data_IF_084996101112
#
_entry.id   IF_084996101112
#
_cell.length_a   1.000
_cell.length_b   1.000
_cell.length_c   1.000
_cell.angle_alpha   90.00
_cell.angle_beta   90.00
_cell.angle_gamma   90.00
#
_symmetry.space_group_name_H-M   'P 1'
#
loop_
_entity.id
_entity.type
_entity.pdbx_description
1 polymer ?
#
# COMPACT_ATOMS: atom_id res chain seq x y z
N UNK A 1 -34.33 -39.67 -30.79
CA UNK A 1 -33.14 -39.07 -32.06
C UNK A 1 -31.71 -38.58 -31.51
N UNK A 2 -30.54 -39.09 -31.87
CA UNK A 2 -29.19 -37.99 -31.53
C UNK A 2 -29.16 -37.77 -29.95
N UNK A 3 -28.05 -38.47 -29.42
CA UNK A 3 -27.12 -37.84 -28.24
C UNK A 3 -25.79 -37.07 -28.59
N UNK A 4 -25.53 -36.67 -27.46
CA UNK A 4 -24.30 -36.07 -27.49
C UNK A 4 -22.72 -36.81 -27.85
N UNK A 5 -21.79 -36.52 -28.37
CA UNK A 5 -20.32 -37.57 -28.95
C UNK A 5 -20.03 -36.60 -28.13
N UNK A 6 -19.12 -37.34 -27.17
CA UNK A 6 -17.88 -37.57 -26.24
C UNK A 6 -16.62 -38.28 -27.23
N UNK A 7 -15.14 -37.94 -27.46
CA UNK A 7 -14.33 -39.06 -27.19
C UNK A 7 -13.48 -38.83 -26.03
N UNK A 8 -13.31 -40.47 -25.96
CA UNK A 8 -12.09 -40.33 -24.54
C UNK A 8 -11.13 -40.26 -25.29
N UNK A 9 -10.11 -40.76 -24.10
CA UNK A 9 -8.56 -40.59 -23.66
C UNK A 9 -7.39 -40.87 -24.37
N UNK A 10 -6.12 -40.57 -24.73
CA UNK A 10 -5.16 -41.08 -25.24
C UNK A 10 -4.26 -41.35 -24.29
N UNK A 11 -3.30 -42.14 -24.30
CA UNK A 11 -2.68 -43.01 -23.36
C UNK A 11 -0.89 -42.63 -22.91
N UNK A 12 -0.55 -43.03 -21.23
CA UNK A 12 0.37 -42.64 -20.75
C UNK A 12 1.54 -43.79 -21.16
N UNK A 13 2.92 -43.42 -21.57
CA UNK A 13 4.22 -44.16 -21.49
C UNK A 13 4.91 -43.63 -22.52
N UNK A 14 6.34 -43.15 -22.12
CA UNK A 14 7.03 -44.08 -20.62
C UNK A 14 8.29 -42.78 -20.38
N UNK A 15 8.65 -42.77 -19.33
CA UNK A 15 10.07 -42.04 -18.48
C UNK A 15 11.10 -43.06 -18.72
N UNK A 16 12.34 -42.58 -18.51
CA UNK A 16 13.46 -43.05 -18.74
C UNK A 16 14.50 -43.28 -19.58
N UNK A 17 15.43 -43.21 -20.44
CA UNK A 17 16.80 -43.32 -20.76
C UNK A 17 17.93 -41.92 -20.13
N UNK A 18 18.63 -42.27 -19.29
CA UNK A 18 19.63 -41.98 -18.81
C UNK A 18 21.02 -41.40 -19.40
N UNK A 19 21.40 -40.38 -18.44
CA UNK A 19 23.13 -39.44 -18.54
C UNK A 19 23.83 -40.72 -19.07
N UNK A 20 24.66 -40.54 -20.14
CA UNK A 20 25.92 -40.38 -20.38
C UNK A 20 26.26 -40.11 -21.85
N UNK A 21 26.92 -39.19 -22.16
CA UNK A 21 28.20 -38.59 -23.13
C UNK A 21 28.50 -37.71 -23.45
N UNK A 22 29.25 -37.43 -22.23
CA UNK A 22 30.33 -36.12 -22.36
C UNK A 22 31.78 -37.27 -22.83
N UNK A 23 32.51 -36.58 -23.72
CA UNK A 23 33.53 -37.23 -24.06
C UNK A 23 33.33 -38.01 -25.11
N UNK A 24 33.20 -37.01 -26.53
CA UNK A 24 33.85 -37.63 -27.76
C UNK A 24 34.15 -36.48 -28.97
N UNK A 25 35.10 -35.17 -28.41
CA UNK A 25 34.81 -34.19 -29.54
C UNK A 25 36.29 -33.59 -29.35
N UNK A 26 37.18 -34.32 -29.02
CA UNK A 26 38.69 -34.31 -28.62
C UNK A 26 39.62 -34.77 -30.00
N UNK A 27 39.51 -34.20 -31.28
CA UNK A 27 40.12 -34.32 -32.08
C UNK A 27 39.89 -33.93 -33.62
N UNK A 28 40.17 -32.49 -33.82
CA UNK A 28 40.69 -31.92 -34.69
C UNK A 28 41.20 -30.16 -34.25
N UNK A 29 42.12 -29.82 -35.04
CA UNK A 29 42.72 -28.95 -35.15
C UNK A 29 44.34 -28.69 -33.90
N UNK A 30 45.42 -29.17 -34.26
CA UNK A 30 46.33 -29.16 -33.54
C UNK A 30 46.43 -28.01 -34.99
N UNK A 31 47.69 -27.30 -34.68
CA UNK A 31 48.21 -26.28 -35.89
C UNK A 31 48.99 -25.15 -34.89
N UNK A 32 50.16 -24.97 -34.86
CA UNK A 32 51.01 -24.40 -35.15
C UNK A 32 51.60 -23.62 -33.77
N UNK A 33 52.97 -23.60 -32.76
CA UNK A 33 54.15 -22.97 -31.75
C UNK A 33 54.57 -21.41 -32.68
N UNK A 34 55.63 -21.13 -32.05
CA UNK A 34 55.98 -21.05 -30.78
C UNK A 34 56.34 -19.67 -29.37
N UNK A 35 56.39 -20.20 -28.48
CA UNK A 35 57.31 -19.31 -27.22
C UNK A 35 57.51 -19.64 -25.54
N UNK A 36 58.97 -20.46 -25.70
CA UNK A 36 59.81 -20.34 -24.57
C UNK A 36 59.11 -19.85 -23.13
N UNK A 37 59.46 -20.19 -22.13
CA UNK A 37 60.17 -22.13 -21.98
C UNK A 37 60.57 -21.91 -20.43
N UNK A 38 60.91 -23.48 -20.57
CA UNK A 38 61.83 -24.25 -18.77
C UNK A 38 61.09 -24.55 -17.83
N UNK A 39 61.59 -25.46 -17.17
CA UNK A 39 61.79 -25.81 -15.82
C UNK A 39 61.11 -27.62 -15.07
N UNK A 40 62.06 -28.26 -16.04
CA UNK A 40 61.56 -29.39 -15.07
C UNK A 40 61.04 -30.75 -14.34
N UNK A 41 60.93 -31.70 -14.93
CA UNK A 41 59.86 -32.84 -14.54
C UNK A 41 61.53 -34.55 -14.09
N UNK A 42 61.35 -34.62 -13.38
CA UNK A 42 61.85 -36.14 -12.95
C UNK A 42 60.51 -36.70 -12.93
N UNK A 43 60.58 -37.70 -13.06
CA UNK A 43 59.41 -39.49 -13.38
C UNK A 43 60.41 -40.31 -12.34
N UNK A 44 59.66 -40.98 -11.67
CA UNK A 44 59.86 -42.80 -12.00
C UNK A 44 59.03 -44.00 -11.66
N UNK A 45 58.59 -44.26 -12.63
CA UNK A 45 57.80 -45.41 -12.91
C UNK A 45 58.64 -46.57 -11.98
N UNK A 46 57.49 -47.66 -11.07
CA UNK A 46 57.79 -48.97 -11.03
C UNK A 46 56.19 -49.48 -11.00
N UNK A 47 55.68 -50.68 -11.87
CA UNK A 47 54.91 -51.76 -11.71
C UNK A 47 55.24 -53.05 -10.98
N UNK A 48 54.40 -53.65 -10.72
CA UNK A 48 54.34 -55.27 -10.48
C UNK A 48 53.66 -55.83 -9.42
N UNK A 49 52.61 -57.14 -9.72
CA UNK A 49 51.85 -57.83 -8.88
C UNK A 49 51.13 -58.07 -7.49
N UNK A 50 50.07 -59.20 -8.05
CA UNK A 50 49.24 -59.04 -7.26
C UNK A 50 49.66 -60.70 -6.84
N UNK A 51 49.30 -61.62 -5.83
CA UNK A 51 47.53 -61.38 -5.42
C UNK A 51 47.86 -62.26 -4.04
N UNK A 52 46.60 -62.46 -3.18
CA UNK A 52 46.39 -63.64 -1.97
C UNK A 52 45.64 -63.21 -1.30
N UNK A 53 44.69 -64.01 -0.68
CA UNK A 53 43.96 -64.31 0.72
C UNK A 53 44.70 -63.89 1.83
N UNK A 54 43.91 -63.45 3.11
CA UNK A 54 43.37 -64.16 4.01
C UNK A 54 42.87 -63.42 5.10
N UNK A 55 41.88 -63.94 5.80
CA UNK A 55 41.24 -63.04 6.81
C UNK A 55 41.90 -62.42 8.17
N UNK A 56 41.09 -61.91 8.55
CA UNK A 56 40.92 -61.44 9.91
C UNK A 56 40.49 -60.95 10.88
N UNK A 57 39.48 -61.04 11.61
CA UNK A 57 38.41 -59.97 12.70
C UNK A 57 39.21 -58.86 13.15
N UNK A 58 38.48 -57.77 13.88
CA UNK A 58 39.05 -56.87 15.01
C UNK A 58 38.82 -55.33 15.01
N UNK A 59 37.94 -54.97 15.67
CA UNK A 59 37.64 -53.90 16.40
C UNK A 59 38.56 -52.28 16.45
N UNK A 60 37.60 -51.48 15.61
CA UNK A 60 37.38 -50.37 15.44
C UNK A 60 36.56 -49.44 15.93
N UNK A 61 37.13 -48.57 17.20
CA UNK A 61 36.63 -47.54 17.50
C UNK A 61 35.47 -46.78 17.24
N UNK A 62 34.41 -46.31 18.27
CA UNK A 62 33.69 -45.46 18.18
C UNK A 62 34.06 -43.90 18.34
N UNK A 63 33.44 -43.13 16.62
CA UNK A 63 33.99 -41.72 16.89
C UNK A 63 32.59 -40.76 17.30
N UNK A 64 32.92 -40.36 17.84
CA UNK A 64 31.79 -39.62 18.88
C UNK A 64 31.08 -38.24 17.59
N UNK A 65 30.43 -38.46 17.08
CA UNK A 65 30.05 -37.03 15.94
C UNK A 65 29.03 -36.50 16.96
N UNK A 66 29.91 -34.86 16.87
CA UNK A 66 28.93 -33.87 17.04
C UNK A 66 28.10 -33.31 16.29
N UNK A 67 26.60 -33.29 16.52
CA UNK A 67 25.61 -33.40 15.43
C UNK A 67 25.59 -31.62 14.65
N UNK A 68 25.67 -31.71 13.67
CA UNK A 68 25.40 -30.14 13.07
C UNK A 68 24.57 -29.02 14.20
N UNK A 69 25.12 -28.06 14.02
CA UNK A 69 24.63 -26.90 14.89
C UNK A 69 22.99 -26.52 13.53
N UNK A 70 22.06 -26.60 13.72
CA UNK A 70 21.03 -26.41 13.50
C UNK A 70 20.83 -24.47 13.00
N UNK A 71 21.38 -24.45 11.84
CA UNK A 71 21.30 -22.88 11.32
C UNK A 71 19.61 -22.47 11.25
N UNK A 72 18.84 -21.86 12.20
CA UNK A 72 17.21 -21.80 12.22
C UNK A 72 17.01 -20.94 11.31
N UNK A 73 17.06 -21.17 9.38
CA UNK A 73 16.65 -21.02 8.47
C UNK A 73 15.43 -19.92 8.91
N UNK A 74 15.10 -18.64 9.08
CA UNK A 74 13.85 -17.89 9.74
C UNK A 74 12.86 -18.30 8.35
N UNK A 75 11.71 -19.13 8.50
CA UNK A 75 10.85 -19.20 7.73
C UNK A 75 10.47 -17.32 7.82
N UNK A 76 10.46 -17.14 6.17
CA UNK A 76 9.16 -16.09 5.77
C UNK A 76 8.03 -15.94 6.13
N UNK A 77 8.25 -14.89 7.23
CA UNK A 77 6.80 -14.71 8.04
C UNK A 77 5.89 -14.82 7.06
N UNK A 78 4.70 -14.79 7.04
CA UNK A 78 3.31 -15.14 6.35
C UNK A 78 3.24 -13.52 6.26
N UNK A 79 2.85 -13.28 4.33
CA UNK A 79 2.41 -11.90 4.47
C UNK A 79 0.92 -11.37 5.58
N UNK A 80 2.13 -10.08 5.76
CA UNK A 80 1.17 -9.47 6.67
C UNK A 80 -0.40 -9.77 6.39
N UNK A 81 -0.71 -10.14 7.30
CA UNK A 81 -2.57 -10.34 7.37
C UNK A 81 -2.97 -9.90 8.53
N UNK A 82 -4.62 -9.52 8.04
CA UNK A 82 -5.05 -8.87 9.58
C UNK A 82 -6.07 -10.19 10.14
N UNK A 83 -6.11 -11.16 9.88
CA UNK A 83 -6.98 -12.41 10.26
C UNK A 83 -8.53 -12.16 9.45
N UNK A 84 -9.39 -12.71 10.24
CA UNK A 84 -11.00 -12.71 9.90
C UNK A 84 -11.56 -11.22 9.97
N UNK A 85 -12.13 -10.73 9.30
CA UNK A 85 -13.36 -9.32 9.41
C UNK A 85 -14.54 -9.70 9.65
N UNK A 86 -15.05 -8.62 10.25
CA UNK A 86 -14.44 -7.65 10.72
C UNK A 86 -14.23 -7.86 12.27
N UNK A 87 -13.30 -7.28 12.94
CA UNK A 87 -12.47 -7.27 14.09
C UNK A 87 -11.99 -5.80 14.49
N UNK A 88 -11.83 -5.71 15.84
CA UNK A 88 -11.30 -4.84 16.58
C UNK A 88 -10.09 -5.18 17.46
N UNK A 89 -9.75 -3.72 17.54
CA UNK A 89 -8.20 -3.88 18.09
C UNK A 89 -8.28 -2.87 19.12
N UNK A 90 -7.55 -2.78 20.80
CA UNK A 90 -7.35 -1.87 21.36
C UNK A 90 -5.81 -2.00 22.08
N UNK A 91 -5.27 -0.77 22.55
CA UNK A 91 -4.32 -0.64 23.36
C UNK A 91 -3.35 0.79 23.42
N UNK A 92 -3.16 0.96 24.66
CA UNK A 92 -2.73 2.27 24.65
C UNK A 92 -1.26 2.73 24.30
N UNK A 93 -1.13 3.97 23.79
CA UNK A 93 -0.44 3.56 22.85
C UNK A 93 0.09 5.44 23.58
N UNK A 94 1.83 5.79 23.56
CA UNK A 94 2.53 7.24 23.91
C UNK A 94 1.83 8.09 23.18
N UNK A 95 1.41 9.13 23.20
CA UNK A 95 1.18 10.26 22.71
C UNK A 95 1.50 11.37 23.49
N UNK A 96 1.45 12.48 22.61
CA UNK A 96 2.13 14.13 23.01
C UNK A 96 1.73 14.76 24.35
N UNK A 97 0.58 14.57 24.78
CA UNK A 97 -0.32 14.98 26.32
C UNK A 97 -0.36 13.88 27.50
N UNK A 98 0.59 12.45 26.89
CA UNK A 98 0.58 11.34 27.59
C UNK A 98 -0.19 10.50 27.55
N UNK A 99 -0.44 9.22 27.96
CA UNK A 99 -1.03 7.84 27.08
C UNK A 99 -2.36 7.75 26.46
N UNK A 100 -2.88 7.59 25.19
CA UNK A 100 -3.80 7.41 24.63
C UNK A 100 -4.14 6.23 24.31
N UNK A 101 -5.50 5.77 24.88
CA UNK A 101 -6.16 4.42 24.14
C UNK A 101 -6.87 5.09 23.24
N UNK A 102 -6.56 3.96 22.75
CA UNK A 102 -6.80 3.71 21.15
C UNK A 102 -7.88 1.93 20.93
N UNK A 103 -8.91 2.22 19.96
CA UNK A 103 -9.92 1.20 19.69
C UNK A 103 -10.62 1.62 18.08
N UNK A 104 -9.66 0.42 17.48
CA UNK A 104 -9.56 0.54 15.79
C UNK A 104 -10.70 -0.48 15.27
N UNK A 105 -11.84 0.00 14.75
CA UNK A 105 -12.51 -0.90 14.26
C UNK A 105 -12.13 -1.21 12.92
N UNK A 106 -12.11 -2.59 12.65
CA UNK A 106 -12.23 -2.87 10.53
C UNK A 106 -13.28 -3.46 10.24
N UNK A 107 -13.77 -3.03 9.28
CA UNK A 107 -14.90 -3.88 8.54
C UNK A 107 -14.25 -4.66 7.39
N UNK A 108 -15.48 -5.78 6.84
CA UNK A 108 -14.32 -6.29 5.29
C UNK A 108 -15.06 -5.80 4.79
N UNK A 109 -15.29 -4.36 4.62
CA UNK A 109 -15.70 -3.85 3.16
C UNK A 109 -14.62 -3.15 3.50
N UNK A 110 -13.70 -2.33 3.94
CA UNK A 110 -12.53 -1.64 3.85
C UNK A 110 -13.20 -0.54 4.13
N UNK A 111 -13.87 -0.50 5.53
CA UNK A 111 -13.98 0.67 6.10
C UNK A 111 -13.37 0.52 7.78
N UNK A 112 -13.64 1.58 8.39
CA UNK A 112 -12.49 1.53 9.52
C UNK A 112 -13.25 2.60 10.51
N UNK A 113 -13.34 2.67 12.18
CA UNK A 113 -13.42 2.95 12.61
C UNK A 113 -12.38 3.26 14.07
N UNK A 114 -12.42 4.63 14.34
CA UNK A 114 -11.02 4.91 15.70
C UNK A 114 -11.69 5.27 16.52
N UNK A 115 -11.10 4.95 17.52
CA UNK A 115 -11.89 6.29 18.92
C UNK A 115 -9.80 6.50 19.51
N UNK A 116 -10.01 7.86 19.56
CA UNK A 116 -8.34 7.84 20.60
C UNK A 116 -9.13 8.86 21.94
N UNK A 117 -8.32 8.24 22.70
CA UNK A 117 -9.03 8.91 24.45
C UNK A 117 -8.28 9.30 25.06
N UNK A 118 -7.69 10.34 25.47
CA UNK A 118 -6.66 10.95 26.53
C UNK A 118 -7.05 10.52 27.06
N UNK A 119 -5.60 9.70 28.38
CA UNK A 119 -6.16 9.26 29.51
C UNK A 119 -5.19 10.31 30.54
N UNK A 120 -4.16 10.85 30.10
CA UNK A 120 -4.11 12.10 31.20
C UNK A 120 -4.91 13.04 31.51
N UNK A 121 -5.70 12.81 31.32
CA UNK A 121 -7.16 14.47 31.64
C UNK A 121 -7.93 13.89 32.58
N UNK A 122 -8.82 14.51 33.56
CA UNK A 122 -9.19 13.89 34.43
C UNK A 122 -10.89 14.14 34.19
N UNK A 123 -11.51 14.48 32.82
CA UNK A 123 -12.15 14.07 31.92
C UNK A 123 -12.09 13.90 30.62
N UNK A 124 -12.01 12.33 30.28
CA UNK A 124 -11.51 11.89 29.11
C UNK A 124 -11.80 12.42 28.01
N UNK A 125 -11.14 13.21 26.82
CA UNK A 125 -11.76 13.26 25.77
C UNK A 125 -11.39 12.26 24.70
N UNK A 126 -12.62 11.99 24.15
CA UNK A 126 -12.63 10.90 23.00
C UNK A 126 -12.88 11.33 21.64
N UNK A 127 -11.91 11.29 21.02
CA UNK A 127 -11.64 11.64 19.21
C UNK A 127 -11.74 10.36 18.30
N UNK A 128 -13.13 10.51 17.51
CA UNK A 128 -13.04 9.26 16.75
C UNK A 128 -13.36 10.22 15.15
N UNK A 129 -12.64 9.00 14.42
CA UNK A 129 -12.49 9.48 13.01
C UNK A 129 -13.11 7.77 12.35
N UNK A 130 -13.69 8.43 10.55
CA UNK A 130 -14.04 7.33 10.13
C UNK A 130 -13.23 7.03 8.83
N UNK A 131 -12.90 6.57 8.32
CA UNK A 131 -12.42 6.65 6.87
C UNK A 131 -12.42 4.72 6.17
N UNK A 132 -11.43 4.69 5.11
CA UNK A 132 -11.27 3.15 4.21
C UNK A 132 -9.66 3.10 4.58
N UNK A 133 -9.71 1.48 4.96
CA UNK A 133 -8.73 1.21 4.99
C UNK A 133 -8.04 0.50 3.38
N UNK A 134 -6.62 -0.06 3.44
CA UNK A 134 -6.23 -0.34 2.62
C UNK A 134 -4.89 -1.75 3.47
N UNK A 135 -4.49 -2.43 2.67
CA UNK A 135 -3.42 -3.12 2.96
C UNK A 135 -2.59 -2.63 1.84
N UNK A 136 -1.33 -2.31 1.89
CA UNK A 136 -0.35 -1.92 0.79
C UNK A 136 0.31 -2.87 -0.11
N UNK A 137 0.11 -3.51 -1.07
CA UNK A 137 0.72 -4.64 -1.84
C UNK A 137 2.18 -4.92 -1.34
N UNK A 138 2.60 -5.82 -1.59
CA UNK A 138 4.31 -6.44 -1.19
C UNK A 138 4.35 -6.24 0.60
N UNK A 139 4.36 -5.02 0.96
CA UNK A 139 4.84 -4.83 2.55
C UNK A 139 3.59 -4.85 3.58
N UNK A 140 2.25 -5.43 3.11
CA UNK A 140 1.34 -5.54 3.99
C UNK A 140 0.94 -4.75 4.79
N UNK A 141 1.34 -3.37 4.60
CA UNK A 141 1.41 -2.49 6.01
C UNK A 141 -0.31 -1.74 5.41
N UNK A 142 -0.84 -1.63 6.94
CA UNK A 142 -2.26 -1.31 6.86
C UNK A 142 -2.12 0.42 6.84
N UNK A 143 -2.87 0.76 6.27
CA UNK A 143 -2.71 2.45 5.44
C UNK A 143 -4.40 2.79 6.06
N UNK A 144 -4.88 3.72 6.93
CA UNK A 144 -6.20 4.19 7.08
C UNK A 144 -6.19 5.62 6.84
N UNK A 145 -7.12 5.87 6.24
CA UNK A 145 -6.96 7.15 5.31
C UNK A 145 -7.90 8.03 5.93
N UNK A 146 -7.16 9.03 6.30
CA UNK A 146 -8.09 10.70 6.92
C UNK A 146 -8.16 11.26 6.09
N UNK A 147 -9.06 11.55 5.44
CA UNK A 147 -9.89 12.45 4.27
C UNK A 147 -8.40 13.50 3.86
N UNK A 148 -8.19 14.55 4.23
CA UNK A 148 -7.12 15.99 3.47
C UNK A 148 -5.81 15.04 4.83
N UNK A 149 -5.93 14.32 5.54
CA UNK A 149 -4.73 14.08 6.43
C UNK A 149 -3.92 13.10 6.22
N UNK A 150 -2.75 13.17 6.48
CA UNK A 150 -1.75 12.08 6.00
C UNK A 150 -2.49 10.84 6.64
N UNK A 151 -1.91 9.21 6.10
CA UNK A 151 -2.70 8.04 6.22
C UNK A 151 -2.16 7.93 7.77
N UNK A 152 -2.74 7.16 8.75
CA UNK A 152 -2.45 6.47 9.60
C UNK A 152 -1.53 4.90 8.91
N UNK A 153 -0.34 4.73 9.30
CA UNK A 153 0.51 4.08 9.24
C UNK A 153 0.53 2.24 10.49
N UNK A 154 0.12 1.68 10.03
CA UNK A 154 0.26 0.31 11.24
C UNK A 154 0.57 -0.79 10.51
N UNK A 155 1.69 -1.61 11.24
CA UNK A 155 2.06 -2.93 10.54
C UNK A 155 1.50 -4.27 11.39
N UNK A 156 0.33 -5.28 10.29
CA UNK A 156 -0.23 -6.08 11.18
C UNK A 156 0.92 -7.11 11.52
N UNK A 157 1.02 -7.43 12.63
CA UNK A 157 1.75 -8.88 13.54
C UNK A 157 1.15 -9.88 13.67
N UNK A 158 1.26 -11.17 13.71
CA UNK A 158 1.03 -12.26 13.82
C UNK A 158 0.26 -12.64 13.44
N UNK A 159 -0.36 -12.46 11.89
CA UNK A 159 -1.34 -12.66 11.40
C UNK A 159 -2.74 -11.93 11.80
N UNK A 160 -2.22 -10.38 12.60
CA UNK A 160 -3.30 -9.48 12.99
C UNK A 160 -3.70 -10.02 14.58
N UNK A 161 -3.24 -10.07 14.87
CA UNK A 161 -3.51 -11.01 16.70
C UNK A 161 -3.13 -9.33 17.32
N UNK A 162 -1.93 -8.61 16.45
CA UNK A 162 -1.68 -7.51 17.20
C UNK A 162 -1.41 -6.36 15.89
N UNK A 163 -1.67 -4.91 15.49
CA UNK A 163 -0.73 -4.02 15.07
C UNK A 163 -0.28 -3.07 15.86
N UNK A 164 1.05 -2.75 15.28
CA UNK A 164 2.29 -1.64 15.65
C UNK A 164 1.81 -0.48 14.31
N UNK A 165 2.04 0.77 15.61
CA UNK A 165 1.91 1.86 14.82
C UNK A 165 3.24 2.40 14.30
N UNK A 166 2.96 3.11 12.67
CA UNK A 166 4.54 3.34 11.98
C UNK A 166 4.79 4.52 12.69
N UNK A 167 4.08 5.52 12.68
CA UNK A 167 4.30 7.23 12.42
C UNK A 167 3.89 7.73 13.66
N UNK A 168 4.42 7.41 14.73
CA UNK A 168 4.26 8.38 16.45
C UNK A 168 5.31 9.18 16.26
N UNK A 169 4.71 10.43 16.50
CA UNK A 169 5.69 11.72 16.36
C UNK A 169 6.56 11.48 17.74
N UNK A 170 6.05 10.78 18.68
CA UNK A 170 6.75 10.70 19.65
C UNK A 170 8.06 10.10 19.87
N UNK A 171 9.40 11.02 19.79
CA UNK A 171 10.68 10.90 19.31
C UNK A 171 10.79 9.64 20.26
N UNK A 172 11.27 8.50 19.84
CA UNK A 172 12.12 7.61 20.91
C UNK A 172 11.77 7.51 22.22
N UNK A 173 11.02 7.74 23.02
CA UNK A 173 10.23 8.19 24.17
C UNK A 173 10.00 6.81 24.98
N UNK A 174 10.90 6.11 25.66
CA UNK A 174 11.05 4.38 26.95
C UNK A 174 10.87 3.63 26.03
N UNK A 175 11.87 2.57 26.50
CA UNK A 175 12.24 1.30 26.07
C UNK A 175 10.70 0.24 26.51
N UNK A 176 10.22 1.02 27.27
CA UNK A 176 8.94 0.04 27.80
C UNK A 176 7.91 0.92 27.57
N UNK A 177 7.48 1.71 26.68
CA UNK A 177 6.06 1.90 26.06
C UNK A 177 5.37 0.78 25.02
N UNK A 178 4.07 0.65 24.99
CA UNK A 178 3.47 -0.11 24.58
C UNK A 178 3.49 0.56 23.29
N UNK A 179 3.63 -0.35 22.09
CA UNK A 179 3.99 0.50 20.54
C UNK A 179 2.77 -0.52 20.10
N UNK A 180 1.47 -1.24 20.73
CA UNK A 180 0.36 -2.14 20.06
C UNK A 180 -0.67 -2.01 20.35
N UNK A 181 -1.08 -2.29 19.57
CA UNK A 181 -2.86 -2.82 19.42
C UNK A 181 -2.98 -4.14 19.46
N UNK A 182 -3.81 -4.49 20.87
CA UNK A 182 -4.12 -5.97 20.58
C UNK A 182 -5.27 -6.08 20.38
N UNK A 183 -5.68 -7.47 19.10
CA UNK A 183 -7.01 -7.98 18.86
C UNK A 183 -7.84 -8.27 20.08
N UNK A 184 -8.79 -7.89 20.01
CA UNK A 184 -10.09 -8.39 21.00
C UNK A 184 -10.46 -9.44 20.71
N UNK A 185 -10.96 -10.37 21.76
CA UNK A 185 -11.72 -11.68 21.16
C UNK A 185 -12.96 -11.53 20.38
N UNK A 186 -13.39 -10.81 20.23
CA UNK A 186 -14.83 -10.42 19.29
C UNK A 186 -14.75 -9.30 18.46
N UNK A 187 -15.61 -8.82 17.34
CA UNK A 187 -15.51 -7.74 17.21
C UNK A 187 -16.64 -6.62 18.11
N UNK A 188 -16.01 -5.05 18.67
CA UNK A 188 -16.84 -4.44 19.27
C UNK A 188 -16.49 -3.02 18.50
N UNK A 189 -17.31 -3.03 17.40
CA UNK A 189 -17.64 -1.49 16.78
C UNK A 189 -18.48 -0.59 18.09
N UNK A 190 -17.71 0.30 17.67
CA UNK A 190 -17.66 1.67 18.57
C UNK A 190 -19.07 2.69 17.77
N UNK A 191 -19.68 3.56 18.49
CA UNK A 191 -20.56 4.33 18.14
C UNK A 191 -19.98 5.44 17.85
N UNK A 192 -19.35 6.33 16.78
CA UNK A 192 -18.69 6.96 16.57
C UNK A 192 -19.43 8.45 16.66
N UNK A 193 -18.56 9.59 17.37
CA UNK A 193 -19.59 10.75 17.41
C UNK A 193 -18.33 11.58 17.02
N UNK A 194 -18.53 12.35 15.76
CA UNK A 194 -17.31 13.07 14.89
C UNK A 194 -17.81 14.56 14.27
N UNK A 195 -17.41 14.98 13.66
CA UNK A 195 -17.55 16.42 12.70
C UNK A 195 -17.42 15.30 11.18
N UNK A 196 -18.63 15.11 10.55
CA UNK A 196 -18.39 14.59 9.33
C UNK A 196 -18.27 15.57 7.96
N UNK A 197 -18.98 14.91 6.70
CA UNK A 197 -18.75 16.35 5.61
C UNK A 197 -19.67 14.67 4.85
N UNK A 198 -20.55 14.84 3.92
CA UNK A 198 -21.77 13.82 2.99
C UNK A 198 -22.56 14.65 2.23
N UNK A 199 -22.99 13.53 1.60
CA UNK A 199 -23.85 14.02 0.09
C UNK A 199 -25.59 13.68 1.23
N UNK A 200 -25.78 14.70 1.74
CA UNK A 200 -26.99 14.99 1.72
C UNK A 200 -28.52 14.99 1.08
N UNK A 201 -29.71 13.51 1.01
CA UNK A 201 -30.51 14.07 0.21
C UNK A 201 -31.70 13.69 0.96
N UNK A 202 -33.02 14.64 0.46
CA UNK A 202 -34.20 14.28 1.72
C UNK A 202 -35.17 14.69 0.69
N UNK A 203 -35.92 12.96 0.23
CA UNK A 203 -37.23 12.86 -0.56
C UNK A 203 -38.24 12.05 -0.25
N UNK A 204 -39.70 12.19 -0.33
CA UNK A 204 -40.86 11.36 -0.05
C UNK A 204 -40.72 11.13 1.74
N UNK A 205 -40.24 11.89 2.29
CA UNK A 205 -40.33 11.98 4.44
C UNK A 205 -39.01 10.79 4.49
N UNK A 206 -37.98 10.03 3.67
CA UNK A 206 -37.04 9.89 3.70
C UNK A 206 -35.75 10.22 3.57
N UNK A 207 -34.95 11.01 4.90
CA UNK A 207 -33.36 11.53 5.26
C UNK A 207 -32.12 10.04 4.85
N UNK A 208 -31.43 10.88 3.83
CA UNK A 208 -30.44 10.00 4.05
C UNK A 208 -29.19 10.90 3.32
N UNK A 209 -28.05 10.15 3.99
CA UNK A 209 -26.31 10.91 3.37
C UNK A 209 -25.43 9.76 3.06
N UNK A 210 -24.39 10.24 2.02
CA UNK A 210 -23.65 9.73 1.93
C UNK A 210 -22.52 9.90 2.29
N UNK A 211 -22.06 9.18 3.25
CA UNK A 211 -20.39 10.08 4.02
C UNK A 211 -19.35 10.04 3.34
N UNK A 212 -18.64 11.04 2.91
CA UNK A 212 -17.53 11.40 1.76
C UNK A 212 -16.51 10.25 2.37
N UNK A 213 -15.91 10.15 3.88
CA UNK A 213 -15.08 9.45 3.90
C UNK A 213 -14.53 7.81 4.03
N UNK A 214 -16.32 7.42 3.91
CA UNK A 214 -16.14 6.27 3.59
C UNK A 214 -16.98 5.74 2.17
N UNK A 215 -17.84 6.89 1.76
CA UNK A 215 -18.91 6.23 0.57
C UNK A 215 -20.09 5.27 1.14
N UNK A 216 -20.58 4.90 2.46
CA UNK A 216 -21.61 4.53 2.59
C UNK A 216 -23.20 5.41 3.18
N UNK A 217 -23.61 4.88 2.63
CA UNK A 217 -25.10 5.29 2.64
C UNK A 217 -25.80 4.68 4.13
N UNK A 218 -25.80 6.13 4.99
CA UNK A 218 -26.86 5.81 5.73
C UNK A 218 -28.55 6.51 6.16
N UNK A 219 -29.26 5.90 6.82
CA UNK A 219 -30.65 6.84 7.00
C UNK A 219 -29.82 8.24 8.01
N UNK A 220 -31.08 8.80 7.95
CA UNK A 220 -30.60 10.28 9.17
C UNK A 220 -31.80 10.17 10.12
N UNK A 221 -31.60 10.28 10.90
CA UNK A 221 -32.84 10.08 12.26
C UNK A 221 -33.00 11.82 12.01
N UNK A 222 -34.13 11.35 11.98
CA UNK A 222 -35.16 12.97 12.36
C UNK A 222 -35.12 13.44 13.84
N UNK A 223 -34.16 13.21 14.60
CA UNK A 223 -34.48 14.01 15.70
C UNK A 223 -32.88 15.07 16.21
N UNK A 224 -33.31 15.37 17.33
CA UNK A 224 -32.05 16.31 17.80
C UNK A 224 -31.79 17.88 16.64
N UNK A 225 -30.64 18.01 15.63
CA UNK A 225 -30.44 18.97 14.74
C UNK A 225 -30.57 18.47 13.50
N UNK A 226 -31.79 17.72 13.38
CA UNK A 226 -32.35 17.36 11.64
C UNK A 226 -33.12 18.35 11.67
N UNK A 227 -34.01 19.11 12.55
CA UNK A 227 -34.71 20.47 11.61
C UNK A 227 -33.86 21.39 11.45
N UNK A 228 -32.74 21.76 11.65
CA UNK A 228 -32.10 22.60 11.22
C UNK A 228 -31.09 22.26 9.88
N UNK A 229 -30.76 20.91 9.73
CA UNK A 229 -30.91 20.41 8.24
C UNK A 229 -31.57 20.59 7.44
N UNK A 230 -32.41 19.70 7.90
CA UNK A 230 -33.49 20.40 6.75
C UNK A 230 -34.32 21.24 6.17
N UNK A 231 -33.97 21.90 6.99
CA UNK A 231 -34.42 23.92 6.34
C UNK A 231 -33.81 24.10 5.76
N UNK A 232 -32.32 24.13 5.87
CA UNK A 232 -31.10 24.45 5.04
C UNK A 232 -31.23 23.86 3.49
N UNK A 233 -31.23 22.53 3.85
CA UNK A 233 -31.46 21.61 2.72
C UNK A 233 -32.39 22.17 1.77
N UNK A 234 -33.72 22.31 2.06
CA UNK A 234 -34.75 22.48 1.78
C UNK A 234 -34.82 24.11 0.97
N UNK A 235 -34.21 24.72 1.70
CA UNK A 235 -33.66 26.32 1.31
C UNK A 235 -32.93 26.49 0.47
N UNK A 236 -31.91 25.36 0.06
CA UNK A 236 -31.40 25.21 -0.99
C UNK A 236 -30.97 24.67 -2.25
N UNK A 237 -32.05 23.11 -1.71
CA UNK A 237 -32.68 22.26 -3.21
C UNK A 237 -32.99 23.20 -4.30
N UNK A 238 -32.74 22.89 -5.57
CA UNK A 238 -32.88 23.44 -6.98
C UNK A 238 -34.57 22.76 -7.15
N UNK A 239 -35.72 23.52 -6.79
CA UNK A 239 -37.27 22.89 -7.33
C UNK A 239 -37.33 22.08 -8.34
N UNK A 240 -36.33 22.61 -9.57
CA UNK A 240 -36.21 21.47 -10.87
C UNK A 240 -35.68 19.78 -10.57
N UNK A 241 -34.91 19.63 -9.82
CA UNK A 241 -34.47 18.26 -9.24
C UNK A 241 -34.28 18.22 -7.79
N UNK A 242 -36.20 18.06 -7.33
CA UNK A 242 -36.03 17.47 -6.05
C UNK A 242 -35.51 16.26 -5.70
N UNK A 243 -34.60 15.87 -4.10
CA UNK A 243 -34.12 14.82 -3.85
C UNK A 243 -32.27 14.88 -4.23
N UNK A 244 -32.17 16.15 -4.69
CA UNK A 244 -30.34 16.46 -5.50
C UNK A 244 -29.92 15.79 -3.98
N UNK A 245 -28.80 15.43 -4.47
CA UNK A 245 -28.04 15.38 -2.89
C UNK A 245 -27.31 17.08 -3.19
N UNK A 246 -27.38 17.37 -1.86
CA UNK A 246 -26.08 18.34 -1.14
C UNK A 246 -25.30 18.04 -0.20
N UNK A 247 -24.15 18.54 -0.43
CA UNK A 247 -22.82 18.75 0.49
C UNK A 247 -23.11 19.07 1.55
N UNK A 248 -22.92 18.29 2.73
CA UNK A 248 -23.16 19.35 3.71
C UNK A 248 -22.10 18.86 4.71
N UNK A 249 -21.98 19.20 6.08
CA UNK A 249 -21.06 19.24 6.69
C UNK A 249 -21.81 19.64 8.48
N UNK A 250 -21.84 18.51 9.33
CA UNK A 250 -22.61 18.45 10.66
C UNK A 250 -21.06 17.71 11.44
N UNK A 251 -22.00 17.83 13.13
CA UNK A 251 -21.33 17.09 13.87
C UNK A 251 -22.51 15.85 14.00
N UNK A 252 -22.44 14.63 14.09
CA UNK A 252 -23.01 13.49 14.41
C UNK A 252 -22.63 12.61 15.14
N UNK A 253 -23.38 11.60 15.25
CA UNK A 253 -23.46 10.10 16.25
C UNK A 253 -24.31 9.14 15.03
N UNK A 254 -23.09 8.69 14.77
CA UNK A 254 -23.40 6.86 14.15
C UNK A 254 -23.89 6.17 14.79
N UNK A 255 -24.61 5.43 15.08
CA UNK A 255 -25.37 4.37 16.42
C UNK A 255 -26.60 3.99 15.43
N UNK A 256 -26.77 2.67 16.13
CA UNK A 256 -27.37 1.67 15.46
C UNK A 256 -29.00 2.12 15.96
N UNK A 257 -30.20 2.19 15.38
CA UNK A 257 -31.80 2.42 15.57
C UNK A 257 -32.70 1.07 14.76
N UNK A 258 -33.37 1.06 15.68
CA UNK A 258 -34.82 -0.06 15.03
C UNK A 258 -34.77 0.45 13.39
N UNK A 259 -34.78 -0.01 12.66
CA UNK A 259 -35.71 0.35 11.65
C UNK A 259 -37.03 0.38 11.61
N UNK A 260 -37.31 1.32 10.81
CA UNK A 260 -39.09 1.88 11.08
C UNK A 260 -39.83 0.61 9.96
N UNK A 261 -39.03 -0.30 9.38
CA UNK A 261 -39.48 -1.17 8.38
C UNK A 261 -39.95 -2.59 9.73
N UNK A 262 -40.69 -3.05 9.75
CA UNK A 262 -41.44 -4.16 11.41
C UNK A 262 -40.48 -4.80 10.49
N UNK A 263 -39.68 -5.91 11.36
CA UNK A 263 -39.47 -7.56 11.56
C UNK A 263 -37.79 -6.98 10.89
N UNK A 264 -37.11 -5.65 10.46
CA UNK A 264 -36.54 -5.90 10.20
C UNK A 264 -35.50 -5.42 11.32
N UNK A 265 -34.12 -5.93 10.89
CA UNK A 265 -32.91 -5.78 12.09
C UNK A 265 -32.18 -4.18 11.90
N UNK A 266 -31.79 -3.67 13.48
CA UNK A 266 -31.16 -2.26 13.42
C UNK A 266 -30.32 -1.84 12.41
N UNK A 267 -30.42 -1.15 12.09
CA UNK A 267 -29.52 -0.44 11.27
C UNK A 267 -29.18 0.99 12.02
N UNK A 268 -27.41 1.23 11.01
CA UNK A 268 -26.64 1.98 11.18
C UNK A 268 -27.43 3.71 10.79
N UNK A 269 -27.46 4.32 11.93
CA UNK A 269 -28.27 5.85 11.76
C UNK A 269 -27.31 6.81 12.00
N UNK A 270 -27.68 7.79 11.28
CA UNK A 270 -26.69 9.08 11.68
C UNK A 270 -27.61 10.00 12.56
N UNK A 271 -27.52 10.17 13.72
CA UNK A 271 -28.15 11.49 14.50
C UNK A 271 -27.74 13.25 14.28
N UNK A 272 -27.99 13.68 13.94
CA UNK A 272 -27.50 14.63 13.69
C UNK A 272 -27.22 15.76 14.68
N UNK A 273 -26.45 16.06 15.49
CA UNK A 273 -26.01 16.59 16.96
C UNK A 273 -25.63 18.04 16.78
N UNK A 274 -25.61 18.73 15.83
CA UNK A 274 -25.60 19.97 15.23
C UNK A 274 -25.08 19.90 13.79
N UNK A 275 -25.88 20.76 13.32
CA UNK A 275 -26.00 20.92 11.68
C UNK A 275 -24.37 22.53 11.72
N UNK A 276 -23.98 22.30 10.76
CA UNK A 276 -22.55 23.21 10.36
C UNK A 276 -22.83 24.38 9.10
N UNK A 277 -22.77 23.40 8.47
CA UNK A 277 -23.01 24.52 6.98
C UNK A 277 -23.51 23.35 5.67
N UNK A 278 -23.58 24.00 4.68
CA UNK A 278 -24.12 23.54 3.46
C UNK A 278 -23.57 24.04 2.15
N UNK A 279 -23.10 23.11 1.39
CA UNK A 279 -22.17 23.80 -0.07
C UNK A 279 -22.49 23.25 -1.19
N UNK A 280 -24.02 24.01 -1.65
CA UNK A 280 -24.16 23.88 -2.92
C UNK A 280 -23.83 23.33 -4.34
N UNK A 281 -23.79 22.60 -4.92
CA UNK A 281 -22.98 22.27 -6.15
C UNK A 281 -21.86 21.59 -5.99
N UNK A 282 -21.18 21.35 -4.78
CA UNK A 282 -19.76 20.51 -4.44
C UNK A 282 -20.21 19.57 -4.43
N UNK A 283 -18.96 18.43 -4.92
CA UNK A 283 -19.45 16.47 -4.59
C UNK A 283 -18.47 16.74 -3.32
N UNK A 284 -18.50 15.47 -2.68
CA UNK A 284 -17.43 14.76 -1.91
C UNK A 284 -16.12 14.85 -2.35
N UNK A 285 -15.23 15.47 -1.46
CA UNK A 285 -13.35 15.55 -2.21
C UNK A 285 -13.27 14.22 -2.11
N UNK A 286 -12.93 14.05 -3.38
CA UNK A 286 -12.48 12.59 -3.97
C UNK A 286 -11.22 12.43 -3.00
N UNK A 287 -11.37 11.16 -2.68
CA UNK A 287 -10.36 10.96 -2.14
C UNK A 287 -8.91 11.15 -3.47
N UNK A 288 -7.70 11.30 -3.01
CA UNK A 288 -6.97 11.56 -3.45
C UNK A 288 -5.96 10.15 -3.98
N UNK A 289 -5.66 9.83 -5.33
CA UNK A 289 -5.41 8.15 -6.19
C UNK A 289 -3.83 8.16 -4.83
N UNK A 290 -3.65 6.77 -4.68
CA UNK A 290 -2.36 6.65 -4.12
C UNK A 290 -1.07 7.36 -4.75
N UNK A 291 -0.12 7.48 -4.14
CA UNK A 291 1.51 8.20 -4.61
C UNK A 291 1.78 6.60 -5.08
N UNK A 292 1.88 5.61 -4.38
CA UNK A 292 2.46 4.46 -5.10
C UNK A 292 1.60 4.00 -6.28
N UNK A 293 1.97 2.86 -6.96
CA UNK A 293 1.08 1.93 -7.66
C UNK A 293 0.13 2.97 -9.04
N UNK A 294 0.49 3.98 -8.70
CA UNK A 294 -0.28 5.27 -9.52
C UNK A 294 1.18 5.85 -10.62
N UNK A 295 0.44 5.98 -12.30
CA UNK A 295 0.66 6.50 -13.22
C UNK A 295 0.52 7.62 -13.49
N UNK A 296 1.85 8.55 -13.37
CA UNK A 296 1.72 10.21 -13.10
C UNK A 296 1.87 10.78 -14.03
N UNK A 297 1.37 11.52 -14.60
CA UNK A 297 1.74 12.11 -16.52
C UNK A 297 2.04 14.07 -16.05
N UNK A 298 3.30 14.30 -16.43
CA UNK A 298 4.01 15.83 -15.88
C UNK A 298 2.79 16.67 -16.87
N UNK A 299 2.48 17.87 -16.18
CA UNK A 299 1.71 18.86 -16.50
C UNK A 299 2.51 20.44 -16.23
N UNK A 300 3.19 20.94 -15.12
CA UNK A 300 3.84 21.51 -14.99
C UNK A 300 5.38 21.70 -14.56
N UNK A 301 6.00 21.66 -14.61
CA UNK A 301 7.54 22.13 -14.67
C UNK A 301 7.69 23.89 -14.19
N UNK A 302 8.97 24.15 -12.91
CA UNK A 302 8.87 25.05 -12.30
C UNK A 302 8.30 26.05 -12.48
N UNK A 303 6.48 25.44 -11.75
CA UNK A 303 5.80 26.60 -11.39
C UNK A 303 4.77 27.02 -13.29
N UNK A 304 5.27 26.79 -13.73
CA UNK A 304 4.79 26.89 -15.32
C UNK A 304 4.34 24.92 -16.11
N UNK A 305 3.32 25.80 -17.16
CA UNK A 305 2.32 25.02 -17.84
C UNK A 305 3.45 24.21 -18.05
N UNK A 306 3.73 22.66 -18.63
CA UNK A 306 4.34 22.27 -19.67
C UNK A 306 3.96 22.19 -21.02
N UNK A 307 5.03 22.57 -21.89
CA UNK A 307 5.10 23.02 -23.37
C UNK A 307 5.74 21.87 -23.86
N UNK A 308 5.22 20.83 -24.03
CA UNK A 308 6.06 19.83 -24.70
C UNK A 308 6.48 20.21 -26.44
N UNK A 309 7.78 20.23 -26.70
CA UNK A 309 8.63 20.17 -27.77
C UNK A 309 8.19 18.77 -28.63
N UNK A 310 7.96 19.30 -30.11
CA UNK A 310 7.44 18.38 -31.17
C UNK A 310 8.75 17.38 -31.36
N UNK A 311 8.19 15.85 -31.01
CA UNK A 311 8.83 14.93 -30.84
C UNK A 311 8.93 14.34 -29.54
N UNK A 312 8.80 15.00 -28.33
CA UNK A 312 8.66 14.57 -26.81
C UNK A 312 7.63 13.59 -26.88
N UNK A 313 7.85 12.55 -26.22
CA UNK A 313 6.71 11.21 -25.66
C UNK A 313 6.18 11.93 -24.05
N UNK A 314 5.31 11.57 -24.08
CA UNK A 314 4.78 11.93 -22.50
C UNK A 314 5.69 11.39 -21.31
N UNK A 315 5.53 12.69 -20.53
CA UNK A 315 6.73 12.12 -19.33
C UNK A 315 5.55 12.08 -18.40
N UNK A 316 5.92 10.68 -17.70
CA UNK A 316 5.70 10.08 -16.94
C UNK A 316 6.24 9.04 -15.91
N UNK A 317 5.64 9.55 -14.30
CA UNK A 317 6.35 8.76 -12.72
C UNK A 317 5.13 7.84 -12.69
N UNK A 318 6.18 6.65 -12.40
CA UNK A 318 5.38 5.66 -11.45
C UNK A 318 6.35 5.38 -10.38
N UNK A 319 5.52 5.32 -9.25
CA UNK A 319 6.18 4.52 -8.09
C UNK A 319 5.81 3.16 -7.81
N UNK A 320 6.89 2.32 -7.89
CA UNK A 320 5.89 0.83 -7.36
C UNK A 320 5.31 0.62 -6.10
N UNK A 321 3.99 0.06 -6.56
CA UNK A 321 3.32 -0.43 -5.44
C UNK A 321 3.95 -1.18 -3.85
N UNK A 322 5.12 -2.11 -4.79
CA UNK A 322 5.55 -3.09 -4.02
C UNK A 322 6.75 -2.87 -3.31
N UNK A 323 7.72 -2.53 -4.24
CA UNK A 323 9.13 -1.91 -4.08
C UNK A 323 9.48 -0.60 -4.00
N UNK A 324 11.00 0.32 -3.40
CA UNK A 324 10.69 0.97 -3.37
C UNK A 324 11.70 1.58 -4.39
N UNK A 325 11.26 1.50 -5.62
CA UNK A 325 11.44 1.35 -7.07
C UNK A 325 10.52 2.71 -7.84
N UNK A 326 11.25 3.36 -8.80
CA UNK A 326 10.55 4.15 -9.91
C UNK A 326 10.98 4.12 -11.50
N UNK A 327 9.57 3.64 -11.78
CA UNK A 327 10.36 3.93 -13.67
C UNK A 327 9.18 5.16 -14.12
N UNK A 328 9.72 5.50 -15.21
CA UNK A 328 9.29 6.70 -15.99
C UNK A 328 9.51 6.99 -17.48
N UNK A 329 9.18 7.98 -17.62
CA UNK A 329 9.81 8.64 -19.16
C UNK A 329 10.41 10.18 -19.10
N UNK A 330 11.06 10.34 -19.25
CA UNK A 330 11.79 11.82 -19.61
C UNK A 330 11.68 12.92 -20.69
N UNK A 331 10.71 12.65 -21.67
CA UNK A 331 10.48 12.93 -22.98
C UNK A 331 11.54 12.14 -24.00
N UNK A 332 12.14 11.70 -23.34
CA UNK A 332 13.36 11.70 -24.46
C UNK A 332 13.74 10.26 -24.18
N UNK A 333 14.32 9.89 -22.85
CA UNK A 333 14.71 8.74 -22.46
C UNK A 333 13.75 7.93 -21.25
N UNK A 334 14.19 6.88 -21.16
CA UNK A 334 13.46 6.08 -19.89
C UNK A 334 14.03 6.49 -18.52
N UNK A 335 13.09 6.84 -17.61
CA UNK A 335 14.01 6.82 -16.31
C UNK A 335 13.62 5.47 -15.36
N UNK A 336 14.53 5.36 -14.18
CA UNK A 336 14.35 3.75 -13.63
C UNK A 336 15.03 4.80 -12.23
N UNK A 337 14.73 4.03 -11.11
CA UNK A 337 16.07 4.26 -10.32
C UNK A 337 15.07 4.08 -8.77
N UNK A 338 15.41 4.45 -7.40
CA UNK A 338 15.40 4.26 -6.41
C UNK A 338 14.56 5.31 -6.05
N UNK A 339 13.67 5.25 -5.01
CA UNK A 339 12.60 6.41 -3.88
C UNK A 339 13.19 5.90 -2.51
N UNK A 340 12.96 6.84 -1.72
CA UNK A 340 12.63 6.79 -0.40
C UNK A 340 11.54 7.76 0.04
N UNK A 341 10.61 7.69 0.90
CA UNK A 341 9.61 7.61 1.47
C UNK A 341 9.35 7.95 3.30
N UNK A 342 9.12 9.36 3.98
CA UNK A 342 8.74 9.23 5.45
C UNK A 342 8.05 9.90 5.58
N UNK A 343 6.74 9.64 6.04
CA UNK A 343 5.58 10.63 5.48
C UNK A 343 5.49 11.36 4.34
N UNK A 344 5.42 12.64 4.51
CA UNK A 344 5.29 13.82 3.40
C UNK A 344 6.75 13.91 2.75
N UNK A 345 7.72 13.32 3.24
CA UNK A 345 9.00 13.35 2.85
C UNK A 345 9.40 12.72 1.53
N UNK A 346 10.07 12.83 0.32
CA UNK A 346 9.69 11.99 -0.49
C UNK A 346 11.38 12.47 -1.44
N UNK A 347 12.59 11.62 -1.88
CA UNK A 347 13.56 11.93 -2.22
C UNK A 347 14.16 10.80 -3.49
N UNK A 348 14.75 10.86 -4.51
CA UNK A 348 15.17 10.12 -5.61
C UNK A 348 16.68 10.11 -5.78
N UNK A 349 17.16 9.03 -4.92
CA UNK A 349 18.96 9.39 -4.57
C UNK A 349 19.96 8.73 -5.95
N UNK A 350 18.94 7.91 -6.85
CA UNK A 350 19.69 7.07 -7.58
C UNK A 350 18.90 7.01 -9.08
N UNK A 351 18.57 8.25 -9.61
CA UNK A 351 18.12 8.01 -11.12
C UNK A 351 18.99 7.87 -12.13
N UNK A 352 18.65 6.52 -13.28
CA UNK A 352 19.15 6.99 -14.08
C UNK A 352 18.88 6.90 -15.17
N UNK A 353 18.94 7.00 -16.29
CA UNK A 353 18.47 7.51 -17.57
C UNK A 353 19.13 6.54 -18.58
N UNK A 354 18.46 6.14 -19.59
CA UNK A 354 18.98 5.74 -20.94
C UNK A 354 19.37 6.92 -21.91
N UNK A 355 20.24 6.30 -22.64
CA UNK A 355 21.05 7.20 -23.74
C UNK A 355 20.51 7.59 -25.05
N UNK A 356 19.23 7.75 -25.40
CA UNK A 356 18.73 7.71 -26.76
C UNK A 356 18.87 9.15 -27.09
N UNK A 357 19.11 9.55 -28.53
CA UNK A 357 19.27 10.72 -28.83
C UNK A 357 17.98 11.44 -29.26
N UNK A 358 17.78 12.58 -29.10
CA UNK A 358 16.70 13.38 -29.63
C UNK A 358 16.79 14.69 -30.03
N UNK A 359 15.96 15.53 -30.27
CA UNK A 359 16.04 16.72 -31.00
C UNK A 359 16.61 17.50 -29.53
N UNK A 360 17.44 18.81 -29.70
CA UNK A 360 18.00 19.36 -28.60
C UNK A 360 16.66 20.22 -27.75
N UNK A 361 15.58 20.44 -28.16
CA UNK A 361 14.93 20.85 -27.24
C UNK A 361 13.94 20.12 -26.78
N UNK A 362 13.93 18.95 -26.74
CA UNK A 362 13.52 17.46 -26.18
C UNK A 362 14.20 17.33 -25.15
N UNK A 363 15.74 17.19 -25.34
CA UNK A 363 17.14 17.28 -24.59
C UNK A 363 16.57 18.43 -23.28
N UNK A 364 16.77 18.91 -23.18
CA UNK A 364 16.74 20.44 -22.91
C UNK A 364 15.43 20.31 -21.95
N UNK A 365 14.11 19.95 -21.90
CA UNK A 365 12.88 19.74 -21.41
C UNK A 365 13.71 18.21 -19.88
N UNK A 366 14.10 16.81 -20.66
CA UNK A 366 14.82 16.42 -20.27
C UNK A 366 15.45 16.26 -18.77
N UNK A 367 16.70 17.32 -19.07
CA UNK A 367 17.58 17.86 -18.60
C UNK A 367 16.71 18.69 -17.09
N UNK A 368 15.99 19.61 -17.32
CA UNK A 368 14.89 20.38 -16.55
C UNK A 368 14.61 19.27 -15.66
N UNK A 369 13.79 18.28 -16.21
CA UNK A 369 12.36 17.51 -15.45
C UNK A 369 13.82 16.98 -14.62
N UNK A 370 15.06 16.09 -14.82
CA UNK A 370 16.15 15.84 -14.18
C UNK A 370 16.36 16.27 -12.98
N UNK A 371 16.52 17.50 -13.57
CA UNK A 371 17.26 18.80 -12.19
C UNK A 371 16.02 18.91 -11.00
N UNK A 372 15.01 18.69 -11.72
CA UNK A 372 13.95 19.03 -10.18
C UNK A 372 13.13 18.33 -9.90
N UNK A 373 13.79 16.51 -10.62
CA UNK A 373 13.76 15.25 -9.33
C UNK A 373 14.47 15.56 -8.44
N UNK A 374 15.42 15.67 -8.54
CA UNK A 374 17.24 15.98 -7.39
C UNK A 374 16.54 16.65 -6.37
N UNK A 375 15.66 18.03 -6.93
CA UNK A 375 15.31 18.99 -5.78
C UNK A 375 14.50 19.01 -4.99
N UNK A 376 13.75 17.47 -5.47
CA UNK A 376 12.33 17.24 -4.73
C UNK A 376 12.79 16.93 -3.20
N UNK A 377 12.02 17.14 -2.18
CA UNK A 377 11.68 17.11 -1.25
C UNK A 377 10.78 16.54 -0.18
N UNK A 378 9.27 17.15 -0.90
CA UNK A 378 8.34 16.84 -0.45
C UNK A 378 6.99 16.39 -1.55
N UNK A 379 6.10 15.80 -0.91
CA UNK A 379 5.22 15.41 -1.95
C UNK A 379 3.69 15.39 -1.51
N UNK A 380 2.67 15.92 -2.06
CA UNK A 380 1.35 16.48 -1.84
C UNK A 380 0.90 15.88 -2.93
N UNK A 381 -0.95 15.10 -2.59
CA UNK A 381 -1.44 14.82 -3.30
C UNK A 381 -2.66 15.75 -3.71
N UNK A 382 -3.03 16.56 -4.09
CA UNK A 382 -4.49 17.20 -4.41
C UNK A 382 -5.00 16.82 -5.55
N UNK A 383 -6.24 16.18 -5.38
CA UNK A 383 -7.40 15.54 -5.63
C UNK A 383 -6.69 15.23 -6.66
N UNK A 384 -6.64 15.35 -8.15
CA UNK A 384 -5.91 14.72 -8.92
C UNK A 384 -4.23 15.19 -9.30
N UNK A 385 -4.27 15.65 -8.73
CA UNK A 385 -2.79 16.33 -9.42
C UNK A 385 -1.57 15.88 -8.15
N UNK A 386 -0.19 15.25 -8.37
CA UNK A 386 0.81 15.08 -7.76
C UNK A 386 1.22 15.97 -7.58
N UNK A 387 2.02 16.82 -6.51
CA UNK A 387 2.58 18.23 -6.29
C UNK A 387 4.35 17.65 -5.73
N UNK A 388 5.10 17.55 -6.27
CA UNK A 388 6.46 17.71 -5.93
C UNK A 388 6.96 18.90 -5.56
N UNK A 389 7.80 18.99 -4.31
CA UNK A 389 7.77 20.59 -3.94
C UNK A 389 9.74 19.97 -3.84
N UNK A 390 9.83 21.30 -3.04
CA UNK A 390 11.44 21.39 -2.37
C UNK A 390 11.57 21.21 -1.15
N UNK A 391 12.74 21.58 -0.68
CA UNK A 391 12.67 21.92 0.94
C UNK A 391 11.61 23.30 1.65
N UNK A 392 11.94 24.14 0.97
CA UNK A 392 11.19 25.54 1.16
C UNK A 392 9.28 25.20 0.79
N UNK A 393 9.12 23.92 0.01
CA UNK A 393 7.15 23.49 -0.21
C UNK A 393 6.97 24.25 -2.12
N UNK A 394 7.91 25.18 -1.97
CA UNK A 394 7.43 25.41 -3.65
C UNK A 394 7.39 24.16 -4.75
N UNK A 395 6.24 24.24 -5.37
CA UNK A 395 6.03 22.89 -6.04
C UNK A 395 7.19 23.31 -7.34
N UNK A 396 7.41 22.36 -7.42
CA UNK A 396 8.81 21.96 -8.86
C UNK A 396 8.13 21.21 -9.91
N UNK A 397 7.67 20.60 -9.88
CA UNK A 397 6.73 19.43 -10.20
C UNK A 397 5.22 19.22 -9.93
N UNK A 398 4.59 19.02 -11.23
CA UNK A 398 2.93 19.08 -11.29
C UNK A 398 2.43 18.14 -12.07
N UNK A 399 1.95 16.88 -11.65
CA UNK A 399 1.86 15.47 -12.25
C UNK A 399 0.09 16.04 -12.22
N UNK A 400 -0.53 15.40 -13.25
CA UNK A 400 -2.00 14.16 -13.05
C UNK A 400 -1.96 13.10 -13.49
N UNK A 401 -3.26 12.60 -12.33
CA UNK A 401 -3.12 11.20 -12.66
C UNK A 401 -3.45 10.39 -14.19
N UNK A 402 -2.67 9.76 -14.83
CA UNK A 402 -2.93 9.54 -15.61
C UNK A 402 -3.60 8.37 -16.20
N UNK A 403 -4.13 8.33 -17.34
CA UNK A 403 -5.43 7.25 -17.84
C UNK A 403 -5.00 6.03 -17.81
N UNK A 404 -5.61 4.85 -17.07
CA UNK A 404 -5.37 3.70 -17.12
C UNK A 404 -5.46 2.88 -18.31
N UNK A 405 -4.78 2.68 -19.32
CA UNK A 405 -5.06 2.14 -20.76
C UNK A 405 -5.45 0.77 -20.28
N UNK A 406 -6.24 -0.09 -20.21
CA UNK A 406 -7.19 -1.11 -20.10
C UNK A 406 -6.43 -2.26 -20.43
#
# INVERSE_FOLDING_TARGET
>A
MNAPTVPMPMPHRALRWRVARATEEARRARGLLPGMGRGMVVALVAVITAPVLAASTGAGALISQRPPTDSSTRRPSPPASLGPLPASWQGDLPGAGGPVRWHLDLAADGTYQLRQTSLSRPKPQAFDAIGRWRLEPGTGRLELSRGSEPPLLLQPLAAGAALRQLNSQVGAASANANDRLTRLPQAAPIDPRLQLTGLFSYMADAASIRLCATGQRLPVAMEAGYLALERAYLAACPADRPGQPLLVSLQGLITQRPSMEQGQPPRRTLVVESFLALTPGRGCPREAPPLRGTTWRLEGLGGQKLVAPPGAQPIELQLSAERLQLAGSGGCNRLMGGFSLEGTAIRFPQLASTRMGCSPPVMELEQRYSDALERVRRWRIDQHHLLLQDASGTTLLRFRLAPQEG
#
